data_IF_592415679824
#
_entry.id   IF_592415679824
#
_cell.length_a   1.000
_cell.length_b   1.000
_cell.length_c   1.000
_cell.angle_alpha   90.00
_cell.angle_beta   90.00
_cell.angle_gamma   90.00
#
_symmetry.space_group_name_H-M   'P 1'
#
loop_
_entity.id
_entity.type
_entity.pdbx_description
1 polymer ?
#
# COMPACT_ATOMS: atom_id res chain seq x y z
N UNK A 1 -8.59 -18.16 1.12
CA UNK A 1 -9.67 -16.26 1.78
C UNK A 1 -8.98 -15.98 2.34
N UNK A 2 -8.74 -14.17 2.37
CA UNK A 2 -8.13 -13.65 2.67
C UNK A 2 -8.09 -13.51 4.53
N UNK A 3 -7.73 -12.95 5.65
CA UNK A 3 -7.93 -12.89 6.67
C UNK A 3 -8.19 -12.32 7.14
N UNK A 4 -8.96 -11.59 8.45
CA UNK A 4 -9.78 -10.83 8.46
C UNK A 4 -8.59 -9.62 8.41
N UNK A 5 -7.59 -10.07 9.06
CA UNK A 5 -6.90 -9.33 9.56
C UNK A 5 -6.13 -8.43 7.82
N UNK A 6 -5.70 -9.35 7.22
CA UNK A 6 -5.60 -8.53 5.54
C UNK A 6 -6.93 -7.78 4.88
N UNK A 7 -8.21 -8.37 5.42
CA UNK A 7 -9.39 -7.14 4.88
C UNK A 7 -9.10 -5.66 5.40
N UNK A 8 -9.01 -5.90 6.43
CA UNK A 8 -8.60 -4.66 7.04
C UNK A 8 -7.31 -3.44 6.84
N UNK A 9 -6.52 -4.47 6.92
CA UNK A 9 -5.08 -4.06 6.09
C UNK A 9 -5.17 -3.44 5.04
N UNK A 10 -5.71 -4.20 3.77
CA UNK A 10 -6.12 -3.84 2.50
C UNK A 10 -7.19 -2.39 2.06
N UNK A 11 -8.09 -2.42 3.34
CA UNK A 11 -9.26 -0.63 3.56
C UNK A 11 -7.85 0.24 3.91
N UNK A 12 -7.19 -0.16 4.81
CA UNK A 12 -6.08 0.78 5.32
C UNK A 12 -4.86 1.54 4.32
N UNK A 13 -4.59 0.55 3.37
CA UNK A 13 -3.94 0.86 2.21
C UNK A 13 -4.57 1.22 1.21
N UNK A 14 -5.86 1.29 1.08
CA UNK A 14 -6.33 2.14 0.37
C UNK A 14 -7.16 3.67 0.48
N UNK A 15 -7.32 3.93 1.93
CA UNK A 15 -7.46 4.97 2.35
C UNK A 15 -6.53 5.72 2.69
N UNK A 16 -4.79 5.31 2.61
CA UNK A 16 -3.69 6.10 2.43
C UNK A 16 -3.33 6.21 1.10
N UNK A 17 -3.96 5.14 0.16
CA UNK A 17 -3.92 6.07 -1.42
C UNK A 17 -4.98 6.98 -1.73
N UNK A 18 -6.12 7.12 -1.33
CA UNK A 18 -6.64 7.92 -1.53
C UNK A 18 -6.17 9.24 -1.66
N UNK A 19 -5.79 9.62 -1.08
CA UNK A 19 -5.30 11.35 -0.74
C UNK A 19 -4.49 11.57 -1.52
N UNK A 20 -3.40 10.87 -2.17
CA UNK A 20 -2.19 10.84 -3.11
C UNK A 20 -1.34 9.60 -3.39
N UNK A 21 -0.64 9.59 -4.28
CA UNK A 21 0.04 8.93 -4.36
C UNK A 21 1.26 8.71 -3.71
N UNK A 22 1.41 7.02 -2.79
CA UNK A 22 2.43 7.16 -2.24
C UNK A 22 3.32 6.16 -2.65
N UNK A 23 5.21 6.35 -2.73
CA UNK A 23 6.21 5.03 -2.98
C UNK A 23 5.60 4.44 -1.21
N UNK A 24 6.35 3.04 -1.25
CA UNK A 24 6.72 2.21 -0.50
C UNK A 24 6.72 2.92 0.98
N UNK A 25 7.79 3.15 0.87
CA UNK A 25 8.33 4.05 2.50
C UNK A 25 7.14 4.86 3.32
N UNK A 26 6.31 6.01 2.23
CA UNK A 26 5.39 6.72 2.27
C UNK A 26 4.71 6.08 2.82
N UNK A 27 4.01 5.31 2.05
CA UNK A 27 2.74 3.71 2.32
C UNK A 27 2.85 3.53 3.88
N UNK A 28 3.99 2.97 3.72
CA UNK A 28 4.80 2.63 5.54
C UNK A 28 4.80 3.20 6.65
N UNK A 29 4.66 4.58 6.30
CA UNK A 29 4.65 5.71 7.05
C UNK A 29 3.39 6.29 7.54
N UNK A 30 2.37 6.01 6.83
CA UNK A 30 1.43 6.28 6.35
C UNK A 30 0.30 5.69 7.12
N UNK A 31 0.68 3.88 7.15
CA UNK A 31 -0.05 3.05 8.25
C UNK A 31 0.92 2.98 9.40
N UNK A 32 2.03 3.41 9.77
CA UNK A 32 2.58 3.63 11.28
C UNK A 32 1.67 4.50 11.69
N UNK A 33 1.32 5.97 11.20
CA UNK A 33 1.08 6.90 11.98
C UNK A 33 -0.34 6.74 12.41
N UNK A 34 -0.92 5.52 11.35
CA UNK A 34 -2.18 4.92 12.40
C UNK A 34 -2.40 4.09 13.46
N UNK A 35 -1.14 3.53 13.79
CA UNK A 35 -1.00 3.01 14.81
C UNK A 35 -0.75 1.18 14.10
N UNK A 36 -0.59 1.19 12.92
CA UNK A 36 -0.85 0.11 12.52
C UNK A 36 0.80 -0.01 11.98
N UNK A 37 1.52 -1.43 12.82
CA UNK A 37 2.84 -1.79 12.45
C UNK A 37 2.70 -3.38 11.69
N UNK A 38 3.67 -3.47 10.66
CA UNK A 38 3.00 -4.27 10.14
C UNK A 38 4.69 -4.71 9.40
N UNK A 39 5.36 -5.84 9.17
CA UNK A 39 6.54 -6.77 8.73
C UNK A 39 6.75 -6.08 7.15
N UNK A 40 7.79 -5.56 6.66
CA UNK A 40 7.74 -5.34 5.44
C UNK A 40 7.83 -6.51 4.46
N UNK A 41 7.65 -8.17 4.82
CA UNK A 41 7.80 -8.94 3.70
C UNK A 41 6.20 -8.93 3.82
N UNK A 42 5.45 -8.78 4.90
CA UNK A 42 3.74 -9.01 5.08
C UNK A 42 3.15 -7.98 4.10
N UNK A 43 3.91 -6.84 4.47
CA UNK A 43 3.57 -5.75 3.57
C UNK A 43 3.78 -5.71 1.72
N UNK A 44 4.66 -6.11 1.60
CA UNK A 44 4.82 -6.60 0.01
C UNK A 44 4.19 -7.28 -0.38
N UNK A 45 3.73 -8.00 -0.07
CA UNK A 45 2.77 -9.61 0.03
C UNK A 45 1.50 -8.77 -0.36
N UNK A 46 0.89 -8.44 0.90
CA UNK A 46 -0.36 -7.71 0.32
C UNK A 46 -0.55 -6.79 -0.58
N UNK A 47 0.24 -5.69 -0.34
CA UNK A 47 0.82 -5.11 -1.83
C UNK A 47 0.52 -5.50 -3.25
N UNK A 48 1.53 -6.69 -3.32
CA UNK A 48 1.44 -7.09 -5.06
C UNK A 48 0.66 -8.16 -5.09
N UNK A 49 -0.18 -8.58 -3.97
CA UNK A 49 -1.68 -8.85 -4.16
C UNK A 49 -2.72 -8.17 -4.56
N UNK A 50 -2.48 -6.85 -4.15
CA UNK A 50 -3.40 -5.70 -4.80
C UNK A 50 -3.28 -5.24 -6.37
N UNK A 51 -2.36 -5.17 -6.69
CA UNK A 51 -1.75 -5.18 -8.16
C UNK A 51 -2.09 -5.71 -8.61
N UNK A 52 -1.71 -7.36 -8.62
CA UNK A 52 -2.09 -7.92 -9.49
C UNK A 52 -3.77 -8.33 -9.40
N UNK A 53 -4.77 -8.16 -8.50
CA UNK A 53 -6.00 -8.16 -8.82
C UNK A 53 -6.70 -6.91 -9.23
N UNK A 54 -5.79 -5.79 -9.37
CA UNK A 54 -6.19 -4.84 -10.16
C UNK A 54 -6.33 -3.10 -9.34
N UNK A 55 -6.99 -4.00 -7.57
CA UNK A 55 -7.23 -2.88 -6.54
C UNK A 55 -6.11 -1.60 -6.88
N UNK A 56 -4.84 -1.73 -6.76
CA UNK A 56 -4.07 -0.53 -6.72
C UNK A 56 -2.83 -0.71 -8.15
N UNK A 57 -2.59 0.33 -8.71
CA UNK A 57 -1.82 0.38 -9.30
C UNK A 57 -0.22 0.60 -9.11
N UNK A 58 0.80 0.31 -9.25
CA UNK A 58 2.47 0.61 -9.59
C UNK A 58 2.17 1.56 -10.39
N UNK A 59 2.97 2.54 -10.27
CA UNK A 59 3.55 3.96 -11.67
C UNK A 59 5.07 4.32 -11.08
N UNK A 60 5.34 4.25 -12.46
CA UNK A 60 6.78 5.20 -12.33
C UNK A 60 6.94 7.08 -11.96
N UNK A 61 6.89 7.12 -11.22
CA UNK A 61 6.87 8.82 -10.60
C UNK A 61 8.28 9.14 -11.13
N UNK A 62 8.26 10.18 -12.27
CA UNK A 62 8.97 10.81 -13.52
C UNK A 62 10.35 11.39 -12.82
N UNK A 63 9.49 12.31 -11.81
CA UNK A 63 10.22 13.41 -11.02
C UNK A 63 10.70 12.78 -9.59
N UNK A 64 10.14 11.78 -8.76
CA UNK A 64 10.64 11.19 -7.79
C UNK A 64 11.71 10.30 -8.22
N UNK A 65 11.83 9.93 -9.87
CA UNK A 65 12.45 8.52 -10.15
C UNK A 65 12.18 7.32 -9.21
N UNK A 66 10.70 7.25 -9.04
CA UNK A 66 10.29 6.04 -8.19
C UNK A 66 9.20 5.48 -8.48
N UNK A 67 9.09 4.18 -7.39
CA UNK A 67 7.81 3.67 -7.80
C UNK A 67 6.75 4.04 -7.10
N UNK A 68 5.27 4.49 -7.15
CA UNK A 68 4.52 4.90 -6.61
C UNK A 68 3.33 4.01 -6.83
N UNK A 69 2.75 4.41 -5.46
CA UNK A 69 1.22 2.94 -5.81
C UNK A 69 0.12 4.31 -5.88
N UNK A 70 -0.75 3.80 -6.26
CA UNK A 70 -2.14 4.35 -6.65
C UNK A 70 -3.34 3.82 -6.38
N UNK A 71 -4.24 4.23 -5.70
CA UNK A 71 -5.47 3.79 -5.84
C UNK A 71 -6.39 4.03 -7.12
#
# INVERSE_FOLDING_TARGET
MPSITELFLRKEIIECLRSRELSYDELRECLESKGIYIEGLQLRSIIASMIRSGEIKKIIDPIKRKFVLRY
#
